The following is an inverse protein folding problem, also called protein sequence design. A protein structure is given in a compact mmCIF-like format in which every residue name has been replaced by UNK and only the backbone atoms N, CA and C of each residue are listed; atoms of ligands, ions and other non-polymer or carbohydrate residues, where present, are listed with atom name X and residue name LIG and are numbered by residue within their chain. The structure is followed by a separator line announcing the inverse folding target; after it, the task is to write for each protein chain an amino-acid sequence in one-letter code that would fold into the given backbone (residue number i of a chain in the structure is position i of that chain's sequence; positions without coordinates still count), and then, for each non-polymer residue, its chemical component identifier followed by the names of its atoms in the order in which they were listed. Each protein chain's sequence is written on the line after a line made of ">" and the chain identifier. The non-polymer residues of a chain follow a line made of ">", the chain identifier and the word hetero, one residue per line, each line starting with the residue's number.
data_IF_420655126920
#
_entry.id   IF_420655126920
#
_cell.length_a   1.000
_cell.length_b   1.000
_cell.length_c   1.000
_cell.angle_alpha   90.00
_cell.angle_beta   90.00
_cell.angle_gamma   90.00
#
_symmetry.space_group_name_H-M   'P 1'
#
loop_
_entity.id
_entity.type
_entity.pdbx_description
1 polymer ?
#
# COMPACT_ATOMS: atom_id res chain seq x y z
N UNK A 1 24.37 43.17 43.68
CA UNK A 1 23.48 43.42 42.97
C UNK A 1 24.07 43.33 41.33
N UNK A 2 24.33 42.12 40.51
CA UNK A 2 24.50 42.00 39.50
C UNK A 2 23.39 41.01 38.92
N UNK A 3 22.57 41.93 37.94
CA UNK A 3 21.71 41.64 37.28
C UNK A 3 22.33 40.30 35.61
N UNK A 4 22.56 39.48 35.76
CA UNK A 4 22.40 38.93 34.51
C UNK A 4 21.50 39.16 33.64
N UNK A 5 21.54 40.21 32.70
CA UNK A 5 21.18 39.97 30.90
C UNK A 5 21.05 39.04 30.34
N UNK A 6 20.80 38.26 30.32
CA UNK A 6 20.73 37.23 29.38
C UNK A 6 19.61 36.76 28.90
N UNK A 7 18.86 37.34 28.27
CA UNK A 7 17.12 36.89 28.04
C UNK A 7 17.11 37.83 27.09
N UNK A 8 16.23 36.91 26.13
CA UNK A 8 15.52 36.71 25.18
C UNK A 8 16.09 36.82 23.78
N UNK A 9 17.37 37.70 23.62
CA UNK A 9 18.00 37.89 22.08
C UNK A 9 18.82 36.19 21.63
N UNK A 10 19.13 35.95 22.98
CA UNK A 10 19.99 34.97 22.82
C UNK A 10 19.39 33.40 22.52
N UNK A 11 17.87 33.47 23.22
CA UNK A 11 16.85 32.30 22.96
C UNK A 11 16.25 32.53 21.38
N UNK A 12 16.26 34.00 20.88
CA UNK A 12 15.55 33.89 19.55
C UNK A 12 16.73 33.91 18.85
N UNK A 13 18.34 33.93 18.91
CA UNK A 13 19.32 33.20 18.36
C UNK A 13 19.40 32.20 17.74
N UNK A 14 19.07 31.34 19.15
CA UNK A 14 19.07 30.02 19.04
C UNK A 14 17.84 29.22 18.05
N UNK A 15 16.39 29.87 18.50
CA UNK A 15 15.41 29.07 17.65
C UNK A 15 15.69 29.93 16.03
N UNK A 16 16.52 30.95 15.76
CA UNK A 16 16.47 31.11 14.53
C UNK A 16 18.04 30.09 13.82
N UNK A 17 18.99 29.63 14.26
CA UNK A 17 19.66 29.02 14.43
C UNK A 17 18.98 27.79 14.47
N UNK A 18 18.42 26.93 15.21
CA UNK A 18 17.35 26.00 14.52
C UNK A 18 16.53 25.93 14.14
N UNK A 19 15.46 26.82 13.72
CA UNK A 19 14.69 26.88 12.72
C UNK A 19 15.90 27.36 10.95
N UNK A 20 16.57 27.38 11.22
CA UNK A 20 17.39 27.66 10.12
C UNK A 20 18.23 25.95 9.97
N UNK A 21 18.20 25.60 10.69
CA UNK A 21 19.06 23.83 10.56
C UNK A 21 18.04 23.09 10.04
N UNK A 22 16.95 23.70 11.03
CA UNK A 22 15.61 22.58 10.61
C UNK A 22 15.19 23.16 8.75
N UNK A 23 15.60 24.04 8.92
CA UNK A 23 15.12 24.65 6.98
C UNK A 23 16.46 24.13 6.16
N UNK A 24 17.57 24.56 6.68
CA UNK A 24 18.73 23.51 5.78
C UNK A 24 18.96 22.26 6.08
N UNK A 25 17.85 21.48 6.55
CA UNK A 25 17.94 19.79 5.82
C UNK A 25 17.05 19.70 4.52
N UNK A 26 17.32 20.73 4.00
CA UNK A 26 17.91 20.54 2.48
C UNK A 26 18.49 19.10 2.23
N UNK A 27 17.59 18.27 2.16
CA UNK A 27 18.10 16.88 1.41
C UNK A 27 18.89 17.08 0.50
N UNK A 28 19.86 17.28 0.65
CA UNK A 28 21.20 17.12 -0.26
C UNK A 28 20.84 16.01 -1.27
N UNK A 29 21.06 16.11 -2.87
CA UNK A 29 21.28 14.84 -3.58
C UNK A 29 22.31 13.84 -3.15
N UNK A 30 21.66 12.76 -3.05
CA UNK A 30 22.71 11.68 -2.67
C UNK A 30 22.98 10.85 -4.62
N UNK A 31 24.78 11.17 -4.86
CA UNK A 31 24.46 10.19 -5.72
C UNK A 31 23.94 9.15 -6.26
N UNK A 32 23.44 8.88 -7.91
CA UNK A 32 22.61 7.39 -7.86
C UNK A 32 23.31 6.46 -8.14
N UNK A 33 23.42 5.17 -7.44
CA UNK A 33 23.97 3.63 -7.72
C UNK A 33 24.07 3.14 -6.23
N UNK A 34 23.89 2.13 -6.39
CA UNK A 34 24.22 1.46 -5.09
C UNK A 34 22.48 0.56 -4.35
N UNK A 35 22.63 -0.86 -3.49
CA UNK A 35 21.91 -1.48 -3.81
C UNK A 35 21.43 -1.12 -1.94
N UNK A 36 20.29 -0.43 -2.34
CA UNK A 36 19.61 -0.24 -0.32
C UNK A 36 19.52 -1.05 0.18
N UNK A 37 19.45 -0.93 1.65
CA UNK A 37 19.94 -1.48 2.66
C UNK A 37 18.35 -2.28 3.04
N UNK A 38 18.19 -3.77 3.06
CA UNK A 38 16.67 -4.24 3.38
C UNK A 38 16.07 -3.34 4.75
N UNK A 39 14.59 -3.59 4.68
CA UNK A 39 14.13 -3.28 6.06
C UNK A 39 13.39 -4.42 5.86
N UNK A 40 12.71 -4.57 7.46
CA UNK A 40 11.43 -5.54 7.72
C UNK A 40 10.41 -5.12 8.64
N UNK A 41 9.47 -5.53 8.21
CA UNK A 41 8.44 -5.05 8.44
C UNK A 41 7.17 -5.83 9.20
N UNK A 42 7.20 -5.41 10.03
CA UNK A 42 6.33 -6.33 11.34
C UNK A 42 4.58 -6.27 11.04
N UNK A 43 4.42 -7.13 10.92
CA UNK A 43 3.07 -7.53 10.69
C UNK A 43 2.09 -8.26 12.00
N UNK A 44 1.16 -7.41 12.26
CA UNK A 44 -0.41 -8.00 13.11
C UNK A 44 -1.18 -8.35 12.09
N UNK A 45 -1.27 -10.30 12.00
CA UNK A 45 -1.89 -10.59 11.23
C UNK A 45 -3.36 -10.69 11.78
N UNK A 46 -4.66 -10.36 11.21
CA UNK A 46 -5.90 -10.84 12.08
C UNK A 46 -6.81 -11.52 11.00
N UNK A 47 -7.32 -12.67 11.33
CA UNK A 47 -8.27 -12.98 10.35
C UNK A 47 -9.44 -13.58 10.57
N UNK A 48 -10.31 -12.76 10.34
CA UNK A 48 -11.91 -12.90 10.39
C UNK A 48 -12.53 -14.37 9.53
N UNK A 49 -12.52 -15.12 10.44
CA UNK A 49 -12.80 -16.88 9.92
C UNK A 49 -13.86 -17.05 10.92
N UNK A 50 -15.09 -16.72 10.85
CA UNK A 50 -16.44 -17.11 11.78
C UNK A 50 -16.40 -18.67 11.47
N UNK A 51 -16.91 -18.88 12.65
CA UNK A 51 -17.83 -20.36 12.57
C UNK A 51 -19.46 -20.33 12.50
N UNK A 52 -19.53 -21.48 11.15
CA UNK A 52 -20.64 -21.84 10.99
C UNK A 52 -21.61 -22.65 11.76
N UNK A 53 -23.05 -22.35 12.83
CA UNK A 53 -23.48 -23.44 13.43
C UNK A 53 -23.79 -24.49 12.69
N UNK A 54 -24.94 -23.94 11.34
CA UNK A 54 -25.73 -25.06 10.57
C UNK A 54 -24.63 -25.73 9.57
N UNK A 55 -23.40 -25.74 9.61
CA UNK A 55 -22.66 -26.51 9.07
C UNK A 55 -21.40 -27.39 9.89
N UNK A 56 -21.71 -27.51 10.83
CA UNK A 56 -21.18 -28.28 12.17
C UNK A 56 -20.26 -27.43 12.79
N UNK A 57 -20.33 -26.13 13.04
CA UNK A 57 -19.35 -25.02 13.78
C UNK A 57 -18.21 -25.02 13.41
N UNK A 58 -17.73 -25.50 11.42
CA UNK A 58 -16.98 -25.22 11.03
C UNK A 58 -16.84 -23.87 10.37
N UNK A 59 -15.18 -23.85 10.10
CA UNK A 59 -14.89 -22.22 9.59
C UNK A 59 -15.26 -21.88 8.60
N UNK A 60 -15.80 -20.61 8.00
CA UNK A 60 -16.14 -19.57 6.86
C UNK A 60 -15.26 -20.38 5.59
N UNK A 61 -14.51 -20.45 6.05
CA UNK A 61 -13.35 -20.18 4.70
C UNK A 61 -13.51 -21.76 3.82
N UNK A 62 -13.72 -23.04 5.11
CA UNK A 62 -13.88 -24.51 4.75
C UNK A 62 -15.01 -24.56 4.20
N UNK A 63 -16.15 -24.29 4.94
CA UNK A 63 -17.70 -23.75 4.94
C UNK A 63 -17.70 -23.90 3.20
N UNK A 64 -17.36 -22.40 2.60
CA UNK A 64 -17.53 -21.92 1.31
C UNK A 64 -16.75 -22.42 0.21
N UNK A 65 -15.69 -23.13 0.81
CA UNK A 65 -14.45 -23.79 -0.06
C UNK A 65 -13.64 -22.43 -0.57
N UNK A 66 -12.98 -21.68 0.15
CA UNK A 66 -12.48 -20.25 0.05
C UNK A 66 -11.02 -20.66 0.14
N UNK A 67 -10.28 -20.02 -0.17
CA UNK A 67 -8.77 -19.95 -0.38
C UNK A 67 -8.12 -19.78 1.31
N UNK A 68 -6.91 -20.93 1.30
CA UNK A 68 -6.39 -20.82 2.27
C UNK A 68 -5.54 -19.15 2.51
N UNK A 69 -5.42 -18.86 4.00
CA UNK A 69 -5.14 -18.13 4.04
C UNK A 69 -3.60 -17.49 3.82
N UNK A 70 -2.70 -18.84 4.59
CA UNK A 70 -1.64 -18.98 4.79
C UNK A 70 -0.71 -19.23 3.43
N UNK A 71 -1.68 -19.90 2.46
CA UNK A 71 -0.69 -19.96 0.86
C UNK A 71 -1.31 -18.46 0.38
N UNK A 72 -2.24 -17.46 0.75
CA UNK A 72 -2.34 -16.10 -0.12
C UNK A 72 -1.00 -15.24 0.83
N UNK A 73 -0.70 -15.71 2.11
CA UNK A 73 0.11 -14.84 2.86
C UNK A 73 1.34 -15.32 2.01
N UNK A 74 1.93 -16.39 2.25
CA UNK A 74 3.40 -16.83 1.57
C UNK A 74 3.44 -16.13 0.27
N UNK A 75 1.97 -16.38 -0.45
CA UNK A 75 2.13 -15.99 -2.05
C UNK A 75 2.75 -14.36 -2.15
N UNK A 76 2.08 -13.80 -1.22
CA UNK A 76 2.11 -12.19 -0.66
C UNK A 76 3.48 -12.10 -0.69
N UNK A 77 3.99 -12.43 0.09
CA UNK A 77 5.12 -11.76 1.25
C UNK A 77 6.58 -12.06 -0.18
N UNK A 78 6.35 -13.35 -0.69
CA UNK A 78 7.36 -14.09 -1.64
C UNK A 78 7.71 -12.87 -2.89
N UNK A 79 6.03 -12.75 -3.43
CA UNK A 79 6.43 -12.13 -4.58
C UNK A 79 6.56 -10.27 -4.37
N UNK A 80 6.37 -9.40 -3.05
CA UNK A 80 6.35 -8.20 -2.77
C UNK A 80 8.44 -8.13 -2.55
N UNK A 81 8.74 -9.72 -2.15
CA UNK A 81 10.29 -9.81 -1.62
C UNK A 81 10.91 -9.85 -2.75
N UNK A 82 10.51 -10.36 -3.97
CA UNK A 82 11.10 -10.67 -5.28
C UNK A 82 10.90 -9.20 -6.05
N UNK A 83 9.78 -8.74 -6.39
CA UNK A 83 9.57 -7.28 -7.13
C UNK A 83 10.76 -6.38 -6.28
N UNK A 84 10.75 -6.16 -5.02
CA UNK A 84 11.48 -5.38 -4.44
C UNK A 84 13.22 -5.33 -4.64
N UNK A 85 13.83 -6.86 -4.88
CA UNK A 85 15.08 -7.09 -4.82
C UNK A 85 15.95 -6.96 -3.31
N UNK A 86 14.74 -7.50 -3.14
CA UNK A 86 14.67 -8.12 -1.54
C UNK A 86 15.07 -7.31 -0.37
N UNK A 87 14.64 -5.55 -0.97
CA UNK A 87 14.76 -4.22 -0.42
C UNK A 87 13.33 -4.94 0.86
N UNK A 88 12.08 -5.30 0.56
CA UNK A 88 11.29 -5.67 1.48
C UNK A 88 11.13 -6.99 1.74
N UNK A 89 10.87 -6.94 3.45
CA UNK A 89 10.94 -8.11 4.24
C UNK A 89 9.95 -7.91 5.13
N UNK A 90 8.66 -9.22 5.11
CA UNK A 90 7.49 -8.81 5.87
C UNK A 90 7.99 -9.98 6.96
N UNK A 91 7.49 -9.83 8.24
CA UNK A 91 7.52 -10.94 9.42
C UNK A 91 6.20 -10.91 9.98
N UNK A 92 5.36 -11.65 9.82
CA UNK A 92 4.50 -11.60 11.33
C UNK A 92 4.65 -12.31 12.39
N UNK A 93 4.57 -11.26 12.89
CA UNK A 93 4.78 -11.26 14.40
C UNK A 93 3.76 -11.56 15.39
N UNK A 94 2.59 -11.28 14.82
CA UNK A 94 0.81 -11.55 15.64
C UNK A 94 -0.03 -12.49 14.45
N UNK A 95 -0.31 -12.80 15.07
CA UNK A 95 -1.82 -13.93 14.35
C UNK A 95 -3.01 -14.55 15.19
N UNK A 96 -3.88 -13.36 15.00
CA UNK A 96 -4.98 -13.17 15.29
C UNK A 96 -6.19 -14.04 14.49
N UNK A 97 -6.77 -15.49 15.08
CA UNK A 97 -8.19 -15.90 14.35
C UNK A 97 -8.98 -15.64 15.18
N UNK A 98 -10.32 -14.82 14.46
CA UNK A 98 -11.16 -14.32 14.86
C UNK A 98 -12.78 -15.25 14.83
N UNK A 99 -13.30 -15.14 15.57
CA UNK A 99 -14.51 -16.82 15.54
C UNK A 99 -15.73 -15.67 15.39
N UNK A 100 -15.78 -14.50 14.74
CA UNK A 100 -16.74 -13.92 14.94
C UNK A 100 -17.15 -13.18 13.72
N UNK A 101 -18.03 -12.54 13.27
CA UNK A 101 -17.66 -11.53 11.81
C UNK A 101 -17.11 -10.08 12.41
N UNK A 102 -17.07 -9.34 12.06
CA UNK A 102 -16.87 -7.81 12.34
C UNK A 102 -17.96 -7.15 12.35
N UNK A 103 -17.88 -6.19 13.28
CA UNK A 103 -19.15 -5.04 13.29
C UNK A 103 -18.95 -3.65 12.28
N UNK A 104 -20.07 -3.59 11.62
CA UNK A 104 -20.58 -2.57 10.27
C UNK A 104 -20.28 -1.14 11.01
N UNK A 105 -20.37 -0.07 10.25
CA UNK A 105 -20.20 1.08 11.29
C UNK A 105 -21.92 1.55 11.39
N UNK A 106 -22.47 0.56 10.67
CA UNK A 106 -24.07 1.13 11.03
C UNK A 106 -24.31 0.17 12.39
N UNK A 107 -23.28 -0.40 13.07
CA UNK A 107 -23.82 -1.49 14.22
C UNK A 107 -24.41 -2.93 13.72
N UNK A 108 -24.49 -3.00 12.50
CA UNK A 108 -24.88 -4.59 11.77
C UNK A 108 -23.94 -5.83 11.84
N UNK A 109 -23.82 -6.91 12.12
CA UNK A 109 -23.21 -8.14 12.08
C UNK A 109 -24.26 -9.08 11.58
N UNK A 110 -22.95 -9.29 10.67
CA UNK A 110 -23.72 -10.78 10.03
C UNK A 110 -23.88 -12.05 11.28
N UNK A 111 -24.80 -12.85 10.87
CA UNK A 111 -24.70 -14.06 11.58
C UNK A 111 -24.68 -15.10 10.55
N UNK A 112 -23.86 -16.61 11.15
CA UNK A 112 -22.75 -16.92 10.37
C UNK A 112 -23.84 -17.78 9.20
N UNK A 113 -24.51 -18.60 9.94
CA UNK A 113 -25.46 -19.16 8.97
C UNK A 113 -26.61 -17.97 7.63
N UNK A 114 -26.44 -17.33 8.24
CA UNK A 114 -27.71 -15.99 7.17
C UNK A 114 -26.47 -15.52 6.40
N UNK A 115 -25.23 -14.99 6.72
CA UNK A 115 -24.09 -14.79 5.56
C UNK A 115 -24.23 -15.93 4.43
N UNK A 116 -23.71 -17.39 5.49
CA UNK A 116 -23.71 -18.66 4.21
C UNK A 116 -25.14 -18.66 3.14
N UNK A 117 -26.00 -18.25 3.97
CA UNK A 117 -27.61 -18.24 3.05
C UNK A 117 -27.17 -17.19 1.96
N UNK A 118 -27.16 -15.83 2.73
CA UNK A 118 -27.07 -14.67 1.08
C UNK A 118 -26.32 -14.90 0.22
N UNK A 119 -24.49 -15.90 0.50
CA UNK A 119 -23.98 -16.23 -0.30
C UNK A 119 -24.37 -17.05 -1.14
N UNK A 120 -25.27 -18.30 -0.76
CA UNK A 120 -25.63 -18.84 -1.81
C UNK A 120 -26.59 -18.68 -2.86
N UNK A 121 -27.22 -17.69 -2.18
CA UNK A 121 -28.27 -17.02 -2.82
C UNK A 121 -28.09 -15.84 -3.74
N UNK A 122 -26.63 -15.24 -3.69
CA UNK A 122 -26.56 -14.52 -4.44
C UNK A 122 -27.08 -12.73 -4.11
N UNK A 123 -27.99 -13.02 -3.17
CA UNK A 123 -28.52 -11.90 -2.69
C UNK A 123 -28.89 -11.63 -1.14
N UNK A 124 -29.51 -10.55 -0.88
CA UNK A 124 -29.16 -9.89 1.04
C UNK A 124 -28.22 -9.96 1.50
N UNK A 125 -27.28 -9.73 1.02
CA UNK A 125 -26.22 -8.73 1.54
C UNK A 125 -26.37 -7.67 2.22
N UNK A 126 -25.71 -7.36 3.34
CA UNK A 126 -26.43 -5.73 3.95
C UNK A 126 -25.39 -4.96 3.33
N UNK A 127 -26.52 -4.05 3.38
CA UNK A 127 -25.88 -2.18 2.99
C UNK A 127 -26.43 -1.48 3.54
N UNK A 128 -25.20 -0.38 4.24
CA UNK A 128 -24.30 0.16 3.74
C UNK A 128 -23.12 -1.06 4.45
N UNK A 129 -22.05 -1.31 3.29
CA UNK A 129 -21.43 -2.56 3.74
C UNK A 129 -19.73 -2.06 4.60
N UNK A 130 -19.70 -0.88 5.10
CA UNK A 130 -18.67 -0.23 5.79
C UNK A 130 -18.41 -1.25 7.16
N UNK A 131 -16.89 -1.58 7.39
CA UNK A 131 -16.52 -1.70 8.86
C UNK A 131 -16.76 -0.48 9.03
N UNK A 132 -16.57 -1.20 10.72
CA UNK A 132 -16.58 0.26 12.11
C UNK A 132 -14.90 -0.13 12.62
N UNK A 133 -14.19 0.78 11.67
CA UNK A 133 -12.82 0.80 11.99
C UNK A 133 -12.25 1.13 13.35
N UNK A 134 -13.20 1.97 14.08
CA UNK A 134 -12.71 2.46 15.04
C UNK A 134 -12.80 0.82 16.33
N UNK A 135 -14.29 0.55 16.09
CA UNK A 135 -14.36 -0.86 16.42
C UNK A 135 -13.10 -2.12 16.41
N UNK A 136 -12.49 -2.16 15.30
CA UNK A 136 -11.20 -2.89 15.03
C UNK A 136 -9.97 -2.17 15.87
N UNK A 137 -9.54 -0.93 15.64
CA UNK A 137 -8.79 -0.07 15.83
C UNK A 137 -8.45 -0.78 17.81
N UNK A 138 -10.22 -0.55 18.63
CA UNK A 138 -9.85 -0.72 19.93
C UNK A 138 -9.90 -2.14 19.98
N UNK A 139 -10.89 -3.28 19.53
CA UNK A 139 -10.21 -4.80 19.70
C UNK A 139 -9.25 -5.27 19.74
N UNK A 140 -8.18 -5.13 18.56
CA UNK A 140 -7.04 -5.53 18.05
C UNK A 140 -6.01 -4.52 19.48
N UNK A 141 -6.18 -3.35 19.77
CA UNK A 141 -5.16 -2.52 20.28
C UNK A 141 -4.03 -1.69 19.28
N UNK A 142 -4.78 -1.81 18.12
CA UNK A 142 -3.69 -1.26 16.85
C UNK A 142 -2.99 0.00 17.20
N UNK A 143 -3.44 1.08 18.26
CA UNK A 143 -2.42 2.25 18.30
C UNK A 143 -1.70 1.80 19.32
N UNK A 144 -1.75 1.17 20.63
CA UNK A 144 -1.04 0.22 21.81
C UNK A 144 0.22 -0.20 21.23
N UNK A 145 -0.41 -0.78 20.32
CA UNK A 145 1.26 -1.81 19.32
C UNK A 145 1.55 -0.93 18.71
N UNK A 146 1.36 0.07 17.65
CA UNK A 146 2.17 1.11 17.04
C UNK A 146 2.95 2.07 17.96
N UNK A 147 2.20 2.36 19.14
CA UNK A 147 3.43 2.93 19.96
C UNK A 147 3.89 2.17 21.07
N UNK A 148 3.94 1.11 20.76
CA UNK A 148 4.93 0.27 21.96
C UNK A 148 6.26 -0.16 20.69
N UNK A 149 6.13 0.60 19.53
CA UNK A 149 6.71 -0.21 18.22
C UNK A 149 7.23 -1.72 18.44
N UNK A 150 5.88 -2.41 17.96
CA UNK A 150 5.56 -3.68 18.39
C UNK A 150 5.29 -4.48 16.88
N UNK A 151 4.47 -3.49 16.21
CA UNK A 151 4.01 -3.73 14.96
C UNK A 151 3.89 -2.16 14.31
N UNK A 152 4.43 -2.35 12.55
CA UNK A 152 4.53 -1.73 11.66
C UNK A 152 3.24 -1.29 10.88
N UNK A 153 2.47 -2.93 10.52
CA UNK A 153 1.15 -2.64 9.38
C UNK A 153 0.20 -3.79 10.25
N UNK A 154 -1.16 -3.84 9.96
CA UNK A 154 -1.94 -4.49 10.49
C UNK A 154 -2.41 -5.24 8.98
N UNK A 155 -2.70 -6.58 8.92
CA UNK A 155 -3.30 -7.28 7.54
C UNK A 155 -4.69 -7.89 8.23
N UNK A 156 -5.80 -7.09 7.58
CA UNK A 156 -7.23 -7.91 7.85
C UNK A 156 -7.27 -8.88 6.90
N UNK A 157 -7.91 -10.04 6.93
CA UNK A 157 -8.43 -10.64 6.04
C UNK A 157 -9.73 -11.45 6.65
N UNK A 158 -10.52 -11.51 5.47
CA UNK A 158 -11.89 -11.36 5.99
C UNK A 158 -12.78 -12.51 4.75
N UNK A 159 -13.99 -12.64 4.56
CA UNK A 159 -14.45 -12.84 3.63
C UNK A 159 -15.41 -12.05 2.26
N UNK A 160 -15.89 -11.80 1.56
CA UNK A 160 -16.57 -10.72 1.02
C UNK A 160 -17.72 -10.03 1.43
N UNK A 161 -17.98 -8.88 1.14
CA UNK A 161 -18.91 -7.99 1.88
C UNK A 161 -18.56 -8.13 3.46
N UNK A 162 -17.02 -7.96 3.86
CA UNK A 162 -16.49 -7.64 5.27
C UNK A 162 -16.24 -5.91 5.39
N UNK A 163 -16.27 -5.10 4.29
CA UNK A 163 -16.44 -3.94 4.60
C UNK A 163 -15.02 -3.21 4.78
N UNK A 164 -14.12 -4.09 4.48
CA UNK A 164 -12.40 -3.35 4.38
C UNK A 164 -12.38 -2.54 3.42
N UNK A 165 -11.59 -1.68 3.33
CA UNK A 165 -10.82 -1.20 2.41
C UNK A 165 -9.65 -1.67 1.92
N UNK A 166 -9.26 -1.57 0.50
CA UNK A 166 -7.60 -2.41 0.50
C UNK A 166 -7.02 -2.00 1.01
N UNK A 167 -6.36 -1.21 1.16
CA UNK A 167 -5.38 0.26 2.79
C UNK A 167 -6.72 1.42 2.78
N UNK A 168 -5.69 1.81 4.03
CA UNK A 168 -6.22 2.61 4.53
C UNK A 168 -5.30 2.98 5.82
N UNK A 169 -4.79 4.57 6.02
CA UNK A 169 -4.00 4.62 6.36
C UNK A 169 -4.11 5.77 8.25
N UNK A 170 -3.51 5.34 9.14
CA UNK A 170 -3.78 5.88 10.55
C UNK A 170 -2.40 6.75 11.30
N UNK A 171 -2.32 7.12 11.74
CA UNK A 171 -1.46 8.23 12.90
C UNK A 171 -1.27 9.48 12.15
N UNK A 172 -0.37 10.33 12.52
CA UNK A 172 -0.46 12.16 12.78
C UNK A 172 -0.11 12.22 11.12
N UNK A 173 -0.52 13.07 10.41
CA UNK A 173 -0.71 13.64 9.38
C UNK A 173 -1.30 12.18 7.95
N UNK A 174 -2.38 11.55 8.91
CA UNK A 174 -2.27 10.37 8.07
C UNK A 174 -2.98 11.02 6.42
N UNK A 175 -2.97 10.49 5.74
CA UNK A 175 -3.55 11.08 4.24
C UNK A 175 -4.10 10.04 3.17
N UNK A 176 -4.71 10.28 2.13
CA UNK A 176 -5.87 9.12 1.48
C UNK A 176 -4.54 8.31 0.74
N UNK A 177 -5.25 7.21 1.56
CA UNK A 177 -4.19 5.58 1.33
C UNK A 177 -4.91 4.64 0.33
N UNK A 178 -5.38 4.59 -0.90
CA UNK A 178 -6.84 4.01 -1.24
C UNK A 178 -8.35 4.49 -0.61
N UNK A 179 -8.21 5.26 0.46
CA UNK A 179 -9.34 5.24 1.56
C UNK A 179 -9.22 6.54 2.20
N UNK A 180 -10.23 7.56 2.79
CA UNK A 180 -10.27 8.61 3.75
C UNK A 180 -9.13 8.03 5.12
N UNK A 181 -8.26 9.09 5.22
CA UNK A 181 -7.61 8.95 6.24
C UNK A 181 -8.23 8.71 7.88
N UNK A 182 -7.69 7.87 8.66
CA UNK A 182 -8.26 7.61 9.87
C UNK A 182 -7.98 8.57 10.73
N UNK A 183 -8.40 9.86 11.09
CA UNK A 183 -7.51 11.06 11.27
C UNK A 183 -8.43 10.88 12.96
N UNK A 184 -8.89 10.20 13.41
CA UNK A 184 -8.98 10.26 14.80
C UNK A 184 -7.84 9.50 15.77
N UNK A 185 -6.85 8.84 14.81
CA UNK A 185 -5.92 7.86 15.25
C UNK A 185 -4.67 8.75 15.41
N UNK A 186 -5.04 10.14 14.71
CA UNK A 186 -3.35 11.38 14.92
C UNK A 186 -2.67 11.29 16.12
N UNK A 187 -3.04 10.87 17.25
CA UNK A 187 -2.49 10.32 18.33
C UNK A 187 -1.75 9.38 18.71
N UNK A 188 -1.52 8.53 17.92
CA UNK A 188 -0.56 7.88 17.40
C UNK A 188 1.13 8.19 17.25
N UNK A 189 2.18 7.70 17.83
CA UNK A 189 3.66 8.02 17.53
C UNK A 189 3.84 8.07 16.52
N UNK A 190 3.74 7.17 15.34
CA UNK A 190 3.83 7.07 14.00
C UNK A 190 2.57 6.94 13.05
N UNK A 191 2.82 7.23 11.86
CA UNK A 191 1.87 6.56 10.66
C UNK A 191 1.82 5.16 10.74
N UNK A 192 0.51 4.40 10.45
CA UNK A 192 0.54 2.92 10.39
C UNK A 192 -0.29 2.57 8.99
N UNK A 193 -0.59 1.20 7.91
CA UNK A 193 -0.88 1.53 7.48
C UNK A 193 -2.06 0.22 7.78
N UNK A 194 -3.10 -0.43 7.65
CA UNK A 194 -3.73 -1.38 7.73
C UNK A 194 -4.56 -1.48 6.27
N UNK A 195 -4.13 -3.18 5.73
CA UNK A 195 -4.58 -3.94 4.37
C UNK A 195 -5.90 -4.87 5.02
N UNK A 196 -6.50 -4.75 3.93
CA UNK A 196 -7.67 -5.64 3.98
C UNK A 196 -7.85 -6.28 3.22
N UNK A 197 -7.92 -7.44 2.98
CA UNK A 197 -7.75 -8.97 2.21
C UNK A 197 -8.97 -10.10 2.00
N UNK A 198 -9.17 -10.22 1.03
CA UNK A 198 -9.90 -11.24 0.96
C UNK A 198 -9.97 -12.74 0.47
N UNK A 199 -10.13 -13.78 1.24
CA UNK A 199 -9.49 -15.18 1.34
C UNK A 199 -10.34 -16.10 0.17
N UNK A 200 -11.42 -15.48 -0.30
CA UNK A 200 -12.06 -15.68 -1.52
C UNK A 200 -10.97 -15.48 -2.89
N UNK A 201 -10.22 -14.20 -2.71
CA UNK A 201 -9.58 -13.73 -3.82
C UNK A 201 -8.37 -14.49 -3.48
N UNK A 202 -6.76 -13.89 -5.13
CA UNK A 202 -5.88 -15.10 -4.62
C UNK A 202 -4.89 -13.55 -4.66
N UNK A 203 -3.72 -14.00 -4.74
CA UNK A 203 -1.90 -13.35 -4.24
C UNK A 203 -2.56 -11.85 -5.59
N UNK A 204 -3.16 -12.45 -7.02
CA UNK A 204 -3.17 -10.97 -7.47
C UNK A 204 -3.90 -9.60 -7.26
N UNK A 205 -5.07 -10.12 -6.49
CA UNK A 205 -5.72 -8.91 -5.91
C UNK A 205 -5.11 -8.21 -4.70
N UNK A 206 -4.56 -9.43 -3.53
CA UNK A 206 -3.69 -8.36 -2.72
C UNK A 206 -2.22 -7.77 -3.18
N UNK A 207 -2.11 -8.15 -4.47
CA UNK A 207 -1.05 -6.83 -4.83
C UNK A 207 -1.70 -6.11 -5.68
N UNK A 208 -2.88 -6.09 -6.07
CA UNK A 208 -3.49 -4.80 -6.29
C UNK A 208 -3.72 -3.91 -5.29
N UNK A 209 -3.99 -4.66 -4.47
CA UNK A 209 -4.41 -3.86 -2.97
C UNK A 209 -3.23 -2.68 -2.49
N UNK A 210 -1.74 -3.59 -2.67
CA UNK A 210 -0.39 -2.86 -2.10
C UNK A 210 -0.36 -1.90 -3.44
N UNK A 211 -0.63 -2.12 -4.24
CA UNK A 211 -0.65 -1.31 -5.88
C UNK A 211 -1.28 0.16 -5.51
N UNK A 212 -2.28 -0.22 -5.05
CA UNK A 212 -3.24 1.60 -4.92
C UNK A 212 -2.66 2.09 -3.78
N UNK A 213 -1.98 1.59 -2.61
CA UNK A 213 -1.05 2.02 -1.49
C UNK A 213 -0.27 2.71 -2.23
N UNK A 214 0.90 1.76 -3.30
CA UNK A 214 1.83 2.28 -3.74
C UNK A 214 1.11 3.72 -4.64
N UNK A 215 0.56 3.86 -5.43
CA UNK A 215 -0.17 4.81 -6.06
C UNK A 215 -0.58 5.85 -5.18
N UNK A 216 -1.26 5.94 -4.33
CA UNK A 216 -1.32 6.74 -3.08
C UNK A 216 -0.16 7.34 -2.31
N UNK A 217 0.85 6.58 -2.21
CA UNK A 217 1.91 7.09 -1.50
C UNK A 217 2.90 7.82 -2.73
N UNK A 218 3.11 7.30 -3.54
CA UNK A 218 4.28 7.90 -4.77
C UNK A 218 3.53 9.28 -5.28
N UNK A 219 1.39 9.01 -5.27
CA UNK A 219 1.32 10.41 -5.86
C UNK A 219 1.54 11.69 -4.61
N UNK A 220 1.55 11.33 -3.10
CA UNK A 220 1.63 12.33 -2.27
C UNK A 220 2.94 13.00 -2.36
N UNK A 221 4.14 11.37 -2.67
CA UNK A 221 5.57 12.14 -2.51
C UNK A 221 5.97 13.25 -3.44
N UNK A 222 5.47 12.54 -4.59
CA UNK A 222 5.71 14.09 -5.53
C UNK A 222 4.55 14.91 -5.86
N UNK A 223 4.18 15.24 -4.85
CA UNK A 223 2.67 16.31 -4.98
C UNK A 223 3.25 17.58 -5.13
N UNK A 224 4.67 18.25 -5.06
CA UNK A 224 4.96 18.67 -5.29
C UNK A 224 6.13 19.15 -6.21
N UNK A 225 5.91 18.32 -6.88
CA UNK A 225 6.97 17.99 -8.30
C UNK A 225 5.98 18.23 -9.63
N UNK A 226 6.63 18.97 -10.69
CA UNK A 226 5.64 19.50 -11.76
C UNK A 226 6.37 18.85 -13.17
N UNK A 227 6.00 18.77 -14.21
CA UNK A 227 6.23 18.97 -15.64
C UNK A 227 7.44 17.41 -15.25
N UNK A 228 8.39 17.34 -15.92
CA UNK A 228 9.49 16.05 -16.26
C UNK A 228 10.35 15.97 -14.80
N UNK A 229 9.95 16.77 -13.74
CA UNK A 229 10.22 16.91 -12.67
C UNK A 229 9.47 15.50 -11.75
N UNK A 230 8.14 15.67 -12.33
CA UNK A 230 7.44 14.73 -11.73
C UNK A 230 7.79 13.20 -12.06
N UNK A 231 8.57 12.08 -11.90
CA UNK A 231 9.41 11.43 -11.99
C UNK A 231 7.64 10.38 -12.13
N UNK A 232 6.47 10.33 -10.52
CA UNK A 232 5.68 9.89 -10.64
C UNK A 232 4.51 9.55 -12.04
N UNK A 233 4.18 11.23 -12.30
CA UNK A 233 3.41 11.54 -13.28
C UNK A 233 3.88 10.95 -14.71
N UNK A 234 5.27 10.71 -15.12
CA UNK A 234 5.58 10.14 -16.43
C UNK A 234 5.51 8.29 -15.98
N UNK A 235 6.53 7.91 -14.64
CA UNK A 235 5.96 6.09 -14.42
C UNK A 235 4.64 5.86 -15.22
N UNK A 236 3.60 6.67 -14.78
CA UNK A 236 2.02 5.73 -14.63
C UNK A 236 1.76 6.17 -16.21
N UNK A 237 2.06 6.71 -17.07
CA UNK A 237 1.61 7.08 -18.12
C UNK A 237 1.75 6.13 -19.07
N UNK A 238 -0.07 5.95 -19.67
CA UNK A 238 -0.41 4.96 -20.23
C UNK A 238 -1.07 5.23 -21.88
N UNK A 239 -1.41 4.12 -23.34
CA UNK A 239 -1.43 5.34 -24.37
C UNK A 239 -2.53 5.63 -24.34
N UNK A 240 -3.78 5.27 -24.21
CA UNK A 240 -5.15 6.14 -23.56
C UNK A 240 -5.17 7.24 -23.27
N UNK A 241 -4.00 7.46 -22.28
CA UNK A 241 -3.96 9.20 -21.55
C UNK A 241 -3.21 9.44 -22.14
N UNK A 242 -2.12 8.91 -22.46
CA UNK A 242 -1.08 9.50 -22.86
C UNK A 242 -0.34 9.33 -24.37
N UNK A 243 -1.32 9.41 -25.41
CA UNK A 243 -0.91 8.90 -27.01
C UNK A 243 0.66 9.22 -27.04
N UNK A 244 1.52 8.37 -27.69
CA UNK A 244 2.36 8.04 -27.94
C UNK A 244 3.78 8.62 -27.26
N UNK A 245 3.05 8.38 -25.66
CA UNK A 245 3.67 8.74 -24.04
C UNK A 245 3.75 7.85 -23.06
N UNK A 246 3.30 6.56 -23.47
CA UNK A 246 3.57 5.56 -22.77
C UNK A 246 4.79 4.83 -22.41
N UNK A 247 4.65 4.81 -20.93
CA UNK A 247 5.62 4.25 -19.83
C UNK A 247 5.20 3.06 -19.49
N UNK A 248 5.16 2.93 -18.16
CA UNK A 248 5.02 1.46 -17.41
C UNK A 248 3.66 1.65 -16.92
N UNK A 249 2.61 2.47 -16.65
CA UNK A 249 1.44 2.54 -16.82
C UNK A 249 0.53 2.08 -15.23
N UNK A 250 -0.77 2.60 -14.84
CA UNK A 250 -0.89 1.99 -13.89
C UNK A 250 -2.06 1.03 -13.33
N UNK A 251 -1.85 0.45 -12.15
CA UNK A 251 -2.50 -0.63 -11.45
C UNK A 251 -3.43 -1.64 -12.87
N UNK A 252 -4.24 -0.23 -12.82
CA UNK A 252 -5.56 -1.26 -13.64
C UNK A 252 -5.53 -1.17 -15.01
N UNK A 253 -4.13 -0.40 -15.49
CA UNK A 253 -3.92 -0.31 -16.90
C UNK A 253 -2.59 -0.35 -17.52
N UNK A 254 -2.14 -1.06 -18.09
CA UNK A 254 -0.43 -1.30 -19.01
C UNK A 254 -0.81 -0.25 -19.80
N UNK A 255 0.17 -0.54 -20.41
CA UNK A 255 0.89 0.82 -21.79
C UNK A 255 -0.28 0.69 -22.51
N UNK A 256 -0.94 -0.12 -22.89
CA UNK A 256 -1.74 -0.71 -23.88
C UNK A 256 -3.49 -0.55 -23.95
N UNK A 257 -3.31 -0.74 -22.51
CA UNK A 257 -4.60 -0.73 -21.97
C UNK A 257 -6.02 0.10 -22.63
N UNK A 258 -6.80 -0.19 -22.80
CA UNK A 258 -7.91 0.92 -23.35
C UNK A 258 -8.86 0.89 -22.47
N UNK A 259 -9.30 0.44 -21.36
CA UNK A 259 -10.32 0.04 -20.55
C UNK A 259 -10.14 -0.01 -19.00
N UNK A 260 -10.45 -0.19 -18.08
CA UNK A 260 -10.60 -0.46 -17.16
C UNK A 260 -9.71 -2.48 -16.62
N UNK A 261 -8.71 -2.86 -16.20
CA UNK A 261 -8.20 -4.40 -16.06
C UNK A 261 -7.65 -4.66 -17.53
N UNK A 262 -7.61 -4.04 -18.51
CA UNK A 262 -7.04 -4.13 -19.63
C UNK A 262 -6.26 -5.03 -19.94
N UNK A 263 -5.40 -5.89 -19.07
CA UNK A 263 -4.11 -6.38 -19.38
C UNK A 263 -3.88 -7.47 -20.38
N UNK A 264 -5.02 -8.10 -21.06
CA UNK A 264 -4.68 -9.01 -21.65
C UNK A 264 -4.73 -8.44 -23.49
N UNK A 265 -5.05 -7.06 -23.74
CA UNK A 265 -4.63 -6.74 -24.98
C UNK A 265 -3.37 -6.54 -25.58
N UNK A 266 -4.11 -7.32 -26.83
CA UNK A 266 -3.14 -7.25 -27.87
C UNK A 266 -2.36 -6.66 -28.79
N UNK A 267 -2.99 -4.80 -28.99
CA UNK A 267 -2.53 -3.81 -29.60
C UNK A 267 -1.51 -3.38 -29.04
N UNK A 268 -0.85 -3.18 -29.96
CA UNK A 268 0.75 -2.59 -30.04
C UNK A 268 1.17 -1.16 -29.61
N UNK A 269 1.65 -0.68 -28.83
CA UNK A 269 2.10 0.41 -28.78
C UNK A 269 3.50 0.66 -28.33
N UNK A 270 3.60 2.06 -28.60
CA UNK A 270 5.45 2.51 -28.16
C UNK A 270 5.28 2.81 -26.93
N UNK A 271 6.11 1.89 -25.92
CA UNK A 271 6.75 2.73 -24.26
C UNK A 271 7.75 2.18 -23.97
N UNK A 272 8.22 3.43 -23.27
CA UNK A 272 9.44 3.34 -22.62
C UNK A 272 9.53 2.61 -21.41
N UNK A 273 8.83 1.86 -21.06
CA UNK A 273 8.81 0.95 -19.58
C UNK A 273 10.20 -0.12 -19.48
N UNK A 274 11.06 -0.17 -20.84
CA UNK A 274 12.38 -0.83 -20.27
C UNK A 274 13.60 -0.11 -19.21
N UNK A 275 13.12 1.37 -19.97
CA UNK A 275 13.81 2.70 -19.21
C UNK A 275 13.86 2.19 -17.97
N UNK A 276 12.69 1.88 -17.60
CA UNK A 276 12.81 2.38 -15.87
C UNK A 276 13.97 1.19 -15.01
N UNK A 277 13.92 0.03 -15.88
CA UNK A 277 14.95 -1.20 -15.73
C UNK A 277 16.17 -0.68 -15.85
N UNK A 278 16.48 0.62 -16.33
CA UNK A 278 17.96 1.18 -16.24
C UNK A 278 17.99 2.14 -15.09
N UNK A 279 16.95 2.52 -14.52
CA UNK A 279 16.60 3.87 -13.65
C UNK A 279 18.24 4.11 -13.03
N UNK A 280 18.94 5.44 -12.96
CA UNK A 280 17.88 6.85 -13.15
C UNK A 280 18.04 7.14 -14.43
N UNK A 281 18.60 6.27 -15.08
CA UNK A 281 18.89 6.61 -16.82
C UNK A 281 17.53 6.77 -17.89
N UNK A 282 16.85 7.52 -17.81
CA UNK A 282 15.34 7.23 -18.24
C UNK A 282 15.50 7.86 -20.11
N UNK A 283 16.95 7.59 -20.41
CA UNK A 283 16.82 8.58 -21.67
C UNK A 283 16.63 7.28 -23.08
N UNK A 284 16.22 6.19 -22.97
CA UNK A 284 16.23 5.28 -23.95
C UNK A 284 15.15 5.56 -25.04
N UNK A 285 14.91 4.74 -26.00
CA UNK A 285 14.38 4.59 -26.92
C UNK A 285 12.89 3.90 -26.37
N UNK A 286 11.96 4.69 -26.96
CA UNK A 286 10.50 3.30 -26.81
C UNK A 286 10.63 2.46 -27.81
N UNK A 287 10.26 1.39 -27.50
CA UNK A 287 9.69 0.12 -27.94
C UNK A 287 8.55 -0.37 -27.98
N UNK A 288 8.45 -1.43 -29.20
CA UNK A 288 6.78 -1.99 -29.32
C UNK A 288 6.68 -3.20 -28.63
N UNK A 289 5.60 -2.94 -27.60
CA UNK A 289 5.13 -3.63 -26.72
C UNK A 289 3.25 -4.03 -26.62
N UNK A 290 3.52 -5.49 -25.83
CA UNK A 290 2.24 -5.80 -26.00
C UNK A 290 1.70 -6.59 -24.44
N UNK A 291 0.61 -7.14 -24.42
CA UNK A 291 0.12 -7.73 -22.90
C UNK A 291 1.22 -9.20 -23.14
N UNK A 292 1.90 -9.76 -24.27
CA UNK A 292 2.74 -10.84 -23.70
C UNK A 292 4.37 -10.18 -22.32
N UNK A 293 4.47 -8.87 -23.02
CA UNK A 293 5.47 -8.34 -21.94
C UNK A 293 5.08 -8.27 -20.46
N UNK A 294 3.80 -8.43 -19.75
CA UNK A 294 3.66 -8.45 -18.38
C UNK A 294 2.50 -9.99 -17.83
N UNK A 295 2.32 -10.80 -18.62
CA UNK A 295 1.86 -11.62 -18.19
C UNK A 295 0.48 -12.46 -19.31
N UNK A 296 0.15 -11.18 -20.19
CA UNK A 296 -1.14 -11.55 -21.55
C UNK A 296 -2.61 -11.62 -20.71
N UNK A 297 -2.50 -11.17 -19.95
CA UNK A 297 -3.83 -10.50 -18.80
C UNK A 297 -3.80 -11.56 -17.82
N UNK A 298 -3.06 -12.32 -17.24
CA UNK A 298 -2.60 -12.39 -15.53
C UNK A 298 -2.80 -11.38 -14.88
N UNK A 299 -3.61 -11.31 -13.84
CA UNK A 299 -3.57 -10.49 -12.69
C UNK A 299 -1.97 -9.85 -12.03
N UNK A 300 -1.58 -11.43 -11.71
CA UNK A 300 -0.45 -11.81 -11.06
C UNK A 300 0.77 -11.66 -11.27
N UNK A 301 0.81 -11.52 -12.68
CA UNK A 301 2.11 -11.78 -13.10
C UNK A 301 2.23 -10.35 -13.78
N UNK A 302 1.27 -9.54 -13.98
CA UNK A 302 0.74 -7.97 -14.22
C UNK A 302 1.66 -7.09 -13.65
N UNK A 303 0.59 -7.32 -12.05
CA UNK A 303 1.29 -6.62 -10.71
C UNK A 303 2.55 -7.15 -10.62
N UNK A 304 3.32 -8.18 -10.77
CA UNK A 304 4.68 -7.98 -10.44
C UNK A 304 5.87 -7.70 -11.45
N UNK A 305 5.25 -7.32 -12.58
CA UNK A 305 5.92 -6.25 -13.61
C UNK A 305 5.77 -5.09 -13.19
N UNK A 306 4.86 -4.70 -13.00
CA UNK A 306 4.44 -3.35 -12.63
C UNK A 306 5.59 -3.05 -11.51
N UNK A 307 5.80 -3.69 -10.14
CA UNK A 307 6.23 -3.78 -9.70
C UNK A 307 7.64 -4.18 -9.72
N UNK A 308 8.24 -4.62 -10.03
CA UNK A 308 9.55 -4.95 -10.60
C UNK A 308 10.14 -3.79 -11.68
N UNK A 309 9.46 -2.88 -11.82
CA UNK A 309 9.55 -1.32 -12.93
C UNK A 309 10.28 -0.39 -11.79
N UNK A 310 9.37 -0.28 -10.38
CA UNK A 310 9.54 0.99 -9.15
C UNK A 310 11.02 1.00 -9.34
N UNK A 311 11.24 2.14 -9.25
CA UNK A 311 13.00 2.13 -8.72
C UNK A 311 13.00 1.77 -7.04
N UNK A 312 14.54 1.24 -7.26
CA UNK A 312 14.84 0.30 -5.87
C UNK A 312 16.60 0.54 -5.80
N UNK A 313 17.07 1.68 -6.22
CA UNK A 313 18.68 1.90 -5.92
C UNK A 313 18.90 3.47 -4.62
N UNK A 314 19.96 3.10 -4.28
CA UNK A 314 20.14 4.49 -3.86
C UNK A 314 20.76 5.16 -4.75
N UNK A 315 20.23 7.07 -3.79
CA UNK A 315 20.13 8.04 -4.21
C UNK A 315 18.80 9.13 -4.02
N UNK A 316 19.15 10.00 -4.44
CA UNK A 316 17.94 11.67 -4.57
C UNK A 316 18.19 12.36 -5.33
N UNK A 317 16.73 12.62 -5.56
CA UNK A 317 16.65 13.95 -6.20
C UNK A 317 15.91 14.41 -6.06
N UNK A 318 15.69 16.30 -5.96
CA UNK A 318 14.41 16.75 -5.60
C UNK A 318 14.21 16.70 -3.86
N UNK A 319 15.27 16.20 -2.88
CA UNK A 319 14.83 15.36 -1.87
C UNK A 319 14.41 14.11 -1.86
N UNK A 320 13.54 13.71 -3.04
CA UNK A 320 12.83 12.58 -3.39
C UNK A 320 13.73 11.41 -3.32
N UNK A 321 14.00 10.18 -2.70
CA UNK A 321 14.93 9.00 -2.46
C UNK A 321 14.32 8.37 -4.06
N UNK A 322 15.47 7.91 -4.68
CA UNK A 322 15.33 6.73 -5.89
C UNK A 322 15.04 5.54 -5.35
N UNK A 323 14.84 4.96 -3.89
CA UNK A 323 13.77 3.84 -3.12
C UNK A 323 12.57 4.20 -3.31
N UNK A 324 11.80 4.01 -4.31
CA UNK A 324 10.49 4.76 -3.98
C UNK A 324 9.94 2.99 -2.98
N UNK A 325 10.41 2.10 -2.57
CA UNK A 325 9.54 0.98 -1.94
C UNK A 325 10.33 1.58 -0.38
N UNK A 326 10.60 2.21 0.26
CA UNK A 326 11.34 3.19 0.81
C UNK A 326 10.00 3.59 1.12
N UNK A 327 9.16 4.64 0.75
CA UNK A 327 7.91 5.21 1.09
C UNK A 327 6.38 4.79 0.67
N UNK A 328 6.86 3.66 -0.27
CA UNK A 328 5.39 2.59 0.24
C UNK A 328 5.79 2.01 1.40
N UNK A 329 6.49 0.81 2.07
CA UNK A 329 6.36 0.44 3.11
C UNK A 329 6.89 1.51 4.38
N UNK A 330 6.89 2.16 4.21
CA UNK A 330 7.19 3.30 5.31
C UNK A 330 6.98 4.68 5.07
N UNK A 331 5.12 4.95 5.30
CA UNK A 331 4.46 6.61 5.28
C UNK A 331 5.51 7.01 5.96
N UNK A 332 5.93 6.79 7.23
CA UNK A 332 6.81 7.89 7.73
C UNK A 332 7.71 8.88 6.77
N UNK A 333 8.12 7.87 6.34
CA UNK A 333 9.51 8.72 5.01
C UNK A 333 9.14 9.31 4.11
N UNK A 334 7.67 9.81 4.26
CA UNK A 334 7.09 11.04 3.39
C UNK A 334 6.74 11.98 4.09
N UNK A 335 7.58 13.38 3.64
CA UNK A 335 7.37 14.71 3.72
C UNK A 335 6.38 15.07 3.54
#
# INVERSE_FOLDING_TARGET
>A
MTKKKGGFLDSLGELIEKGIEELKQEAYDEPAGGKPAPVTRRVSLIIHNPRVPGAGNERLDKVLRWNDTDRLVDGYIKDLRECSGGYLNYEIVERIMVDKFPRKADGFTYAADDFVKAWNARKGFHDPDLVDYDALLEEFEMIRKVDADEVDEFWLFAFPYAGYYESIMGGPGAFWCNAPPLTQTAHASKRFIIMGFNYQRGVGEMLEAFGHRAESIMKHTFRRERGDDNLWERFFRHEFKNPGQAEVGWMHYAPNSERDYDWGNKRRVLSRWRTWRNFPDLSGEPEWVDCHDWGDGDIRLHHKWWFELLPKIEGSKDGIAYNWWRYIVDPNTVR
#
